data_IF_584103291010
#
_entry.id   IF_584103291010
#
_cell.length_a   1.000
_cell.length_b   1.000
_cell.length_c   1.000
_cell.angle_alpha   90.00
_cell.angle_beta   90.00
_cell.angle_gamma   90.00
#
_symmetry.space_group_name_H-M   'P 1'
#
loop_
_entity.id
_entity.type
_entity.pdbx_description
1 polymer ?
#
# COMPACT_ATOMS: atom_id res chain seq x y z
N UNK A 1 5.07 3.84 3.79
CA UNK A 1 4.79 3.33 5.31
C UNK A 1 3.40 2.42 5.16
N UNK A 2 3.27 1.14 5.17
CA UNK A 2 2.09 0.13 5.84
C UNK A 2 1.65 0.01 6.96
N UNK A 3 0.93 -0.06 7.53
CA UNK A 3 0.03 0.18 8.55
C UNK A 3 -0.92 -1.21 8.27
N UNK A 4 -1.20 -2.19 8.99
CA UNK A 4 -2.61 -2.99 9.36
C UNK A 4 -2.71 -3.15 10.53
N UNK A 5 -4.17 -3.21 10.90
CA UNK A 5 -4.48 -3.06 11.81
C UNK A 5 -5.73 -4.89 11.84
N UNK A 6 -4.94 -5.57 12.52
CA UNK A 6 -6.38 -7.11 12.08
C UNK A 6 -6.96 -6.69 13.08
N UNK A 7 -8.78 -7.14 12.01
CA UNK A 7 -9.90 -6.55 12.36
C UNK A 7 -10.15 -7.58 11.85
N UNK A 8 -10.09 -8.79 12.34
CA UNK A 8 -11.18 -10.24 11.66
C UNK A 8 -12.46 -10.27 11.42
N UNK A 9 -13.26 -8.86 10.77
CA UNK A 9 -14.76 -9.23 10.43
C UNK A 9 -14.38 -8.85 9.24
N UNK A 10 -13.40 -7.57 8.63
CA UNK A 10 -13.40 -7.14 7.18
C UNK A 10 -12.52 -6.94 6.58
N UNK A 11 -12.06 -6.78 5.11
CA UNK A 11 -10.67 -6.77 4.55
C UNK A 11 -11.21 -5.10 4.06
N UNK A 12 -10.82 -4.22 4.72
CA UNK A 12 -10.81 -2.78 4.17
C UNK A 12 -9.51 -2.28 3.91
N UNK A 13 -9.01 -0.84 2.90
CA UNK A 13 -8.12 -0.40 2.71
C UNK A 13 -8.08 1.15 2.58
N UNK A 14 -7.43 1.50 3.44
CA UNK A 14 -7.00 3.19 3.37
C UNK A 14 -6.14 3.58 2.53
N UNK A 15 -6.14 4.85 1.83
CA UNK A 15 -4.87 5.27 1.31
C UNK A 15 -4.89 7.03 1.27
N UNK A 16 -3.44 7.07 1.95
CA UNK A 16 -3.25 8.13 2.44
C UNK A 16 -2.40 8.62 1.21
N UNK A 17 -2.27 9.94 0.74
CA UNK A 17 -1.28 10.64 -0.42
C UNK A 17 -1.24 11.87 0.29
N UNK A 18 0.32 11.66 0.94
CA UNK A 18 0.29 13.31 1.91
C UNK A 18 0.91 14.24 0.38
N UNK A 19 0.54 16.14 1.11
CA UNK A 19 0.66 17.03 0.69
C UNK A 19 2.31 16.77 -0.07
N UNK A 20 3.60 16.09 0.76
CA UNK A 20 4.76 16.12 0.29
C UNK A 20 5.23 15.03 -1.29
N UNK A 21 3.67 14.24 -1.48
CA UNK A 21 4.15 13.92 -2.78
C UNK A 21 4.17 14.78 -3.61
N UNK A 22 3.54 16.25 -3.57
CA UNK A 22 3.61 16.73 -4.53
C UNK A 22 2.32 17.34 -5.08
N UNK A 23 1.74 18.30 -6.28
CA UNK A 23 0.74 18.26 -6.95
C UNK A 23 -0.04 17.29 -6.99
N UNK A 24 -1.95 17.15 -7.42
CA UNK A 24 -2.76 17.46 -7.56
C UNK A 24 -2.65 15.80 -8.49
N UNK A 25 -1.86 15.80 -9.69
CA UNK A 25 -1.70 14.91 -10.58
C UNK A 25 -0.50 13.47 -9.96
N UNK A 26 0.04 14.09 -9.47
CA UNK A 26 1.43 13.18 -9.01
C UNK A 26 0.38 12.41 -7.45
N UNK A 27 -0.33 13.25 -6.47
CA UNK A 27 -1.03 12.62 -5.60
C UNK A 27 -1.96 11.53 -6.34
N UNK A 28 -2.83 11.80 -7.14
CA UNK A 28 -3.72 11.04 -7.93
C UNK A 28 -2.91 9.79 -8.98
N UNK A 29 -2.21 9.91 -8.86
CA UNK A 29 -0.87 8.75 -9.76
C UNK A 29 -0.56 8.32 -8.91
N UNK A 30 0.05 8.79 -7.53
CA UNK A 30 0.37 7.63 -6.31
C UNK A 30 -0.69 6.58 -6.07
N UNK A 31 -2.13 6.97 -5.37
CA UNK A 31 -3.30 6.28 -5.39
C UNK A 31 -3.51 5.34 -6.42
N UNK A 32 -3.13 5.54 -7.51
CA UNK A 32 -3.65 5.04 -8.91
C UNK A 32 -2.58 2.99 -8.74
N UNK A 33 -1.53 4.18 -8.30
CA UNK A 33 0.02 3.16 -8.31
C UNK A 33 -0.46 1.94 -6.89
N UNK A 34 -0.53 2.94 -6.11
CA UNK A 34 -1.10 1.87 -4.52
C UNK A 34 -2.18 0.81 -4.90
N UNK A 35 -3.51 1.54 -5.09
CA UNK A 35 -4.50 0.75 -6.05
C UNK A 35 -4.10 -0.43 -6.65
N UNK A 36 -3.48 -0.13 -7.49
CA UNK A 36 -3.24 -1.64 -8.89
C UNK A 36 -2.15 -2.48 -7.82
N UNK A 37 -0.93 -2.12 -7.11
CA UNK A 37 -0.27 -3.10 -6.12
C UNK A 37 -1.45 -3.80 -4.88
N UNK A 38 -2.16 -3.03 -4.31
CA UNK A 38 -3.08 -3.72 -3.37
C UNK A 38 -3.82 -4.72 -3.63
N UNK A 39 -4.62 -4.61 -5.19
CA UNK A 39 -5.42 -5.67 -5.94
C UNK A 39 -4.41 -6.69 -6.38
N UNK A 40 -3.49 -6.66 -6.83
CA UNK A 40 -2.23 -7.52 -7.02
C UNK A 40 -2.04 -8.65 -6.43
N UNK A 41 -2.35 -8.01 -4.62
CA UNK A 41 -1.93 -8.80 -3.47
C UNK A 41 -3.21 -9.03 -2.99
N UNK A 42 -4.34 -8.47 -3.48
CA UNK A 42 -5.88 -9.06 -2.63
C UNK A 42 -5.86 -10.50 -2.17
N UNK A 43 -5.42 -11.69 -2.97
CA UNK A 43 -5.58 -12.76 -3.36
C UNK A 43 -4.80 -13.37 -1.62
N UNK A 44 -3.42 -12.77 -1.54
CA UNK A 44 -2.50 -12.77 -0.57
C UNK A 44 -2.55 -12.56 0.97
N UNK A 45 -3.69 -11.56 0.80
CA UNK A 45 -3.88 -10.60 2.03
C UNK A 45 -4.83 -11.19 3.40
N UNK A 46 -4.46 -11.48 4.33
CA UNK A 46 -5.39 -11.89 5.18
C UNK A 46 -7.16 -10.45 5.76
N UNK A 47 -7.61 -10.95 6.01
CA UNK A 47 -8.87 -10.37 6.13
C UNK A 47 -8.53 -9.45 7.62
N UNK A 48 -8.62 -7.85 7.29
CA UNK A 48 -7.77 -6.90 8.22
C UNK A 48 -8.30 -5.18 7.67
N UNK A 49 -7.91 -4.33 8.44
CA UNK A 49 -7.57 -3.26 8.11
C UNK A 49 -6.42 -2.73 7.79
N UNK A 50 -6.23 -1.85 5.89
CA UNK A 50 -5.35 -2.25 5.89
C UNK A 50 -4.96 -0.34 5.57
N UNK A 51 -4.12 -0.05 6.16
CA UNK A 51 -3.68 1.62 6.01
C UNK A 51 -2.48 1.69 5.06
N UNK A 52 -2.25 2.45 3.86
CA UNK A 52 -1.42 2.40 2.64
C UNK A 52 -0.87 3.90 2.74
N UNK A 53 0.42 4.31 3.01
CA UNK A 53 0.79 5.49 3.01
C UNK A 53 1.48 5.84 1.88
N UNK A 54 1.56 6.47 0.95
CA UNK A 54 2.31 7.21 -0.40
C UNK A 54 3.29 7.95 0.58
N UNK A 55 4.48 7.25 -0.25
CA UNK A 55 5.35 8.30 0.01
C UNK A 55 6.17 8.80 -1.72
N UNK A 56 6.94 9.65 -1.51
CA UNK A 56 7.53 10.39 -2.54
C UNK A 56 8.14 9.34 -3.61
N UNK A 57 8.79 8.70 -3.17
CA UNK A 57 9.83 7.98 -4.20
C UNK A 57 8.90 6.72 -4.96
N UNK A 58 7.30 6.66 -4.60
CA UNK A 58 6.55 5.54 -5.58
C UNK A 58 5.89 6.06 -6.35
N UNK A 59 6.61 7.63 -7.24
CA UNK A 59 6.43 8.12 -8.52
C UNK A 59 7.31 7.88 -9.63
N UNK A 60 8.88 8.01 -8.42
CA UNK A 60 10.33 7.28 -9.54
C UNK A 60 10.51 5.85 -9.58
N UNK A 61 10.14 5.24 -8.60
CA UNK A 61 10.26 3.77 -8.87
C UNK A 61 9.10 3.24 -9.27
N UNK A 62 10.12 2.10 -10.08
CA UNK A 62 9.29 1.26 -11.01
C UNK A 62 8.71 0.29 -10.07
N UNK A 63 7.42 -0.43 -11.29
CA UNK A 63 6.37 -0.82 -10.41
C UNK A 63 7.39 -2.11 -10.12
N UNK A 64 7.83 -2.96 -10.31
CA UNK A 64 8.19 -4.09 -10.51
C UNK A 64 9.01 -3.99 -8.86
N UNK A 65 9.62 -2.85 -8.75
CA UNK A 65 10.33 -2.83 -7.12
C UNK A 65 9.47 -2.23 -5.83
N UNK A 66 7.90 -1.84 -6.39
CA UNK A 66 7.27 -1.06 -5.56
C UNK A 66 6.45 -2.34 -5.09
N UNK A 67 6.37 -3.69 -6.29
CA UNK A 67 5.85 -4.44 -5.75
C UNK A 67 6.37 -5.57 -4.60
N UNK A 68 8.13 -5.93 -4.92
CA UNK A 68 8.63 -6.80 -4.32
C UNK A 68 8.88 -5.89 -2.78
N UNK A 69 9.09 -4.82 -2.46
CA UNK A 69 8.86 -4.11 -1.18
C UNK A 69 7.80 -4.15 -0.51
N UNK A 70 6.26 -3.62 -1.27
CA UNK A 70 4.98 -3.97 -0.99
C UNK A 70 5.10 -5.65 -0.22
N UNK A 71 5.38 -6.66 -1.07
CA UNK A 71 5.30 -8.21 -0.77
C UNK A 71 6.36 -8.40 0.63
N UNK A 72 7.48 -7.61 0.64
CA UNK A 72 7.74 -7.53 1.67
C UNK A 72 7.29 -7.18 3.11
N UNK A 73 6.98 -6.08 2.56
CA UNK A 73 6.02 -5.02 3.95
C UNK A 73 5.30 -6.40 4.60
N UNK A 74 4.49 -6.95 3.37
CA UNK A 74 3.06 -7.88 3.66
C UNK A 74 3.89 -9.08 4.15
N UNK A 75 4.49 -9.85 4.05
CA UNK A 75 5.27 -10.80 4.92
C UNK A 75 5.85 -10.34 6.09
N UNK A 76 6.24 -9.57 6.24
CA UNK A 76 6.57 -8.71 7.38
C UNK A 76 5.66 -8.22 8.41
N UNK A 77 4.36 -8.20 7.56
CA UNK A 77 3.24 -8.03 8.68
C UNK A 77 2.64 -9.40 8.99
N UNK A 78 2.94 -10.26 8.24
CA UNK A 78 1.93 -12.07 8.72
C UNK A 78 2.88 -12.07 9.83
N UNK A 79 4.40 -12.32 9.46
CA UNK A 79 5.27 -12.42 10.64
C UNK A 79 5.28 -11.82 12.01
N UNK A 80 4.57 -10.42 12.03
CA UNK A 80 4.73 -9.90 13.02
C UNK A 80 3.74 -10.10 14.20
N UNK A 81 2.78 -10.80 14.11
CA UNK A 81 1.81 -11.72 14.93
C UNK A 81 1.61 -12.34 15.65
#
# INVERSE_FOLDING_TARGET
>A
MLFAVPDGRECSVGFVASKKIGNAVKRARAKRRLRALFLKMIPMLKNGKYVLVAKPPILDTPFNELEKAFRRAIKRLDIGQ
#
